data_IF_912885793987
#
_entry.id   IF_912885793987
#
_cell.length_a   1.000
_cell.length_b   1.000
_cell.length_c   1.000
_cell.angle_alpha   90.00
_cell.angle_beta   90.00
_cell.angle_gamma   90.00
#
_symmetry.space_group_name_H-M   'P 1'
#
loop_
_entity.id
_entity.type
_entity.pdbx_description
1 polymer ?
#
# COMPACT_ATOMS: atom_id res chain seq x y z
N UNK A 1 -4.95 50.21 -29.89
CA UNK A 1 -4.88 48.70 -30.89
C UNK A 1 -3.99 47.76 -30.08
N UNK A 2 -5.21 47.18 -29.41
CA UNK A 2 -4.23 46.05 -28.21
C UNK A 2 -4.63 44.74 -28.45
N UNK A 3 -3.35 44.00 -28.71
CA UNK A 3 -3.58 42.85 -29.03
C UNK A 3 -3.25 41.71 -27.70
N UNK A 4 -4.65 41.14 -27.40
CA UNK A 4 -4.83 40.18 -26.27
C UNK A 4 -4.45 38.84 -26.69
N UNK A 5 -3.07 38.69 -26.66
CA UNK A 5 -2.39 37.40 -26.85
C UNK A 5 -3.23 36.55 -25.55
N UNK A 6 -4.26 35.93 -25.59
CA UNK A 6 -4.61 34.43 -25.06
C UNK A 6 -3.96 33.85 -24.96
N UNK A 7 -2.50 33.52 -23.65
CA UNK A 7 -2.23 32.32 -22.99
C UNK A 7 -2.95 31.06 -22.90
N UNK A 8 -3.17 29.96 -24.05
CA UNK A 8 -3.60 28.81 -23.54
C UNK A 8 -2.82 28.07 -22.65
N UNK A 9 -3.10 27.78 -21.87
CA UNK A 9 -1.61 26.99 -20.75
C UNK A 9 -2.20 25.50 -21.57
N UNK A 10 -1.26 24.91 -22.06
CA UNK A 10 -1.60 23.31 -22.73
C UNK A 10 -0.92 23.05 -21.43
N UNK A 11 -2.13 22.27 -20.74
CA UNK A 11 -2.28 21.18 -19.72
C UNK A 11 -1.10 20.38 -20.45
N UNK A 12 -0.02 20.01 -19.96
CA UNK A 12 0.89 18.72 -20.44
C UNK A 12 0.09 17.19 -19.66
N UNK A 13 -0.86 16.53 -20.57
CA UNK A 13 -1.43 15.41 -20.48
C UNK A 13 0.17 14.61 -20.04
N UNK A 14 0.67 14.59 -18.96
CA UNK A 14 1.74 13.30 -18.40
C UNK A 14 0.80 12.08 -19.02
N UNK A 15 1.56 11.26 -20.04
CA UNK A 15 1.64 10.10 -20.66
C UNK A 15 1.76 8.92 -19.08
N UNK A 16 0.59 8.31 -19.33
CA UNK A 16 0.32 7.18 -18.44
C UNK A 16 1.37 6.67 -18.60
N UNK A 17 2.45 5.86 -17.28
CA UNK A 17 3.11 4.75 -17.72
C UNK A 17 2.61 3.66 -18.20
N UNK A 18 2.94 2.87 -19.04
CA UNK A 18 2.38 1.65 -19.67
C UNK A 18 3.20 0.56 -18.87
N UNK A 19 2.35 -0.56 -18.18
CA UNK A 19 2.96 -1.36 -17.23
C UNK A 19 2.34 -3.06 -17.49
N UNK A 20 3.49 -3.60 -17.49
CA UNK A 20 3.20 -5.10 -17.71
C UNK A 20 3.28 -5.79 -16.42
N UNK A 21 1.89 -6.84 -16.04
CA UNK A 21 1.85 -7.13 -14.48
C UNK A 21 2.06 -8.34 -14.40
N UNK A 22 2.99 -9.23 -13.55
CA UNK A 22 3.67 -10.42 -13.46
C UNK A 22 3.44 -11.13 -12.47
N UNK A 23 2.34 -11.96 -12.42
CA UNK A 23 2.61 -12.96 -11.47
C UNK A 23 3.19 -14.82 -11.18
N UNK A 24 3.72 -14.79 -10.32
CA UNK A 24 4.59 -16.22 -10.01
C UNK A 24 3.91 -16.85 -8.89
N UNK A 25 2.98 -17.99 -9.20
CA UNK A 25 2.24 -18.84 -8.18
C UNK A 25 3.68 -19.95 -7.86
N UNK A 26 3.77 -20.65 -6.61
CA UNK A 26 4.36 -21.73 -6.40
C UNK A 26 3.54 -22.56 -5.29
N UNK A 27 4.13 -23.44 -4.89
CA UNK A 27 3.28 -24.98 -4.75
C UNK A 27 1.92 -24.99 -4.65
N UNK A 28 1.01 -25.35 -3.43
CA UNK A 28 0.02 -25.66 -3.46
C UNK A 28 -1.09 -24.11 -3.48
N UNK A 29 -0.80 -23.33 -3.96
CA UNK A 29 -1.52 -22.72 -4.00
C UNK A 29 -2.36 -22.31 -5.56
N UNK A 30 -3.71 -21.87 -4.87
CA UNK A 30 -4.53 -22.11 -5.94
C UNK A 30 -4.73 -21.46 -7.26
N UNK A 31 -5.20 -21.64 -8.22
CA UNK A 31 -5.28 -21.04 -9.02
C UNK A 31 -6.29 -19.07 -9.14
N UNK A 32 -7.31 -20.11 -8.31
CA UNK A 32 -8.32 -18.84 -8.04
C UNK A 32 -7.53 -17.67 -7.42
N UNK A 33 -6.53 -17.89 -6.45
CA UNK A 33 -6.10 -17.28 -5.76
C UNK A 33 -5.22 -16.01 -6.26
N UNK A 34 -4.59 -17.10 -7.57
CA UNK A 34 -3.26 -15.76 -7.97
C UNK A 34 -4.25 -15.06 -8.67
N UNK A 35 -5.22 -15.70 -9.67
CA UNK A 35 -6.04 -14.72 -10.85
C UNK A 35 -6.38 -13.59 -9.78
N UNK A 36 -7.09 -13.79 -8.12
CA UNK A 36 -7.46 -12.90 -7.47
C UNK A 36 -6.17 -11.83 -6.98
N UNK A 37 -5.18 -12.18 -6.93
CA UNK A 37 -3.91 -11.36 -6.84
C UNK A 37 -3.55 -10.69 -7.43
N UNK A 38 -3.74 -11.17 -8.87
CA UNK A 38 -3.45 -10.20 -10.11
C UNK A 38 -4.44 -9.40 -10.38
N UNK A 39 -5.57 -9.30 -10.69
CA UNK A 39 -6.94 -8.44 -10.57
C UNK A 39 -6.57 -7.79 -9.74
N UNK A 40 -6.43 -7.79 -8.51
CA UNK A 40 -5.91 -6.86 -6.99
C UNK A 40 -4.76 -5.85 -7.67
N UNK A 41 -3.37 -6.51 -8.05
CA UNK A 41 -2.30 -5.62 -8.76
C UNK A 41 -2.31 -4.98 -9.73
N UNK A 42 -3.50 -5.19 -10.67
CA UNK A 42 -3.91 -4.08 -11.62
C UNK A 42 -4.50 -3.56 -10.83
N UNK A 43 -5.58 -2.81 -10.30
CA UNK A 43 -6.37 -2.32 -9.51
C UNK A 43 -5.16 -1.68 -8.65
N UNK A 44 -4.40 -1.66 -8.39
CA UNK A 44 -2.99 -1.06 -7.34
C UNK A 44 -2.26 -0.11 -8.82
N UNK A 45 -2.21 -0.63 -9.75
CA UNK A 45 -1.55 -0.35 -10.88
C UNK A 45 -2.44 1.10 -11.50
N UNK A 46 -3.25 0.80 -11.81
CA UNK A 46 -4.36 1.33 -11.98
C UNK A 46 -4.25 2.75 -10.71
N UNK A 47 -4.17 2.37 -9.91
CA UNK A 47 -4.91 3.45 -8.58
C UNK A 47 -3.16 4.66 -8.94
N UNK A 48 -2.05 3.84 -8.60
CA UNK A 48 -0.99 4.51 -8.63
C UNK A 48 -0.67 5.24 -10.34
N UNK A 49 -1.46 5.30 -11.20
CA UNK A 49 -1.46 6.12 -12.40
C UNK A 49 -1.11 5.20 -13.20
N UNK A 50 -0.70 4.26 -13.68
CA UNK A 50 -0.64 3.13 -14.49
C UNK A 50 -1.41 2.78 -15.23
N UNK A 51 -1.15 2.77 -17.01
CA UNK A 51 -1.62 1.93 -17.89
C UNK A 51 -1.61 0.88 -17.93
N UNK A 52 -2.46 -0.30 -17.80
CA UNK A 52 -1.98 -2.10 -17.86
C UNK A 52 -2.48 -2.64 -18.89
N UNK A 53 -1.01 -2.97 -20.24
CA UNK A 53 -1.42 -3.07 -21.06
C UNK A 53 -0.84 -4.96 -21.35
N UNK A 54 -0.47 -5.26 -20.14
CA UNK A 54 -0.04 -6.81 -20.30
C UNK A 54 -0.35 -7.71 -18.75
N UNK A 55 -0.70 -8.40 -18.72
CA UNK A 55 -0.45 -9.63 -17.49
C UNK A 55 0.07 -10.78 -18.15
N UNK A 56 0.88 -11.46 -17.44
CA UNK A 56 1.73 -12.56 -17.52
C UNK A 56 1.50 -13.71 -15.86
N UNK A 57 1.24 -14.50 -16.07
CA UNK A 57 0.62 -15.14 -14.91
C UNK A 57 2.02 -16.65 -15.13
N UNK A 58 2.78 -17.22 -14.36
CA UNK A 58 3.57 -18.14 -14.36
C UNK A 58 3.27 -19.39 -13.07
N UNK A 59 3.02 -20.13 -13.15
CA UNK A 59 2.85 -21.44 -12.50
C UNK A 59 4.11 -21.68 -12.22
N UNK A 60 4.74 -22.42 -11.11
CA UNK A 60 5.80 -23.68 -10.81
C UNK A 60 5.90 -24.25 -9.65
N UNK A 61 7.11 -25.41 -9.35
CA UNK A 61 7.21 -26.02 -8.07
C UNK A 61 8.17 -25.04 -6.71
N UNK A 62 9.09 -24.14 -7.75
CA UNK A 62 9.75 -23.26 -6.97
C UNK A 62 10.00 -21.96 -7.60
N UNK A 63 10.14 -20.58 -6.60
CA UNK A 63 10.83 -19.55 -7.29
C UNK A 63 11.75 -19.49 -7.88
N UNK A 64 12.75 -19.13 -9.14
CA UNK A 64 13.70 -19.25 -9.64
C UNK A 64 14.69 -18.16 -8.44
N UNK A 65 16.09 -18.29 -8.06
CA UNK A 65 16.86 -17.43 -6.52
C UNK A 65 16.96 -16.03 -8.04
N UNK A 66 17.03 -16.49 -9.34
CA UNK A 66 17.94 -15.02 -9.68
C UNK A 66 16.49 -14.39 -10.52
N UNK A 67 15.59 -14.81 -11.23
CA UNK A 67 14.79 -14.23 -11.55
C UNK A 67 13.24 -14.06 -11.03
N UNK A 68 12.91 -14.83 -10.31
CA UNK A 68 11.61 -15.07 -9.37
C UNK A 68 10.79 -16.14 -10.52
N UNK A 69 10.88 -15.93 -11.98
CA UNK A 69 10.34 -16.88 -13.03
C UNK A 69 11.09 -17.77 -13.87
N UNK A 70 10.87 -18.66 -14.34
CA UNK A 70 12.14 -19.09 -15.57
C UNK A 70 12.15 -18.50 -16.66
N UNK A 71 13.37 -19.11 -17.21
CA UNK A 71 14.01 -18.40 -18.15
C UNK A 71 12.88 -18.54 -19.79
N UNK A 72 12.14 -19.11 -19.84
CA UNK A 72 11.26 -19.31 -21.36
C UNK A 72 9.97 -18.34 -20.73
N UNK A 73 9.85 -18.16 -19.89
CA UNK A 73 8.75 -17.42 -19.18
C UNK A 73 9.01 -15.89 -19.17
N UNK A 74 10.63 -16.01 -18.78
CA UNK A 74 11.05 -14.51 -19.33
C UNK A 74 11.58 -13.99 -20.56
N UNK A 75 11.12 -14.91 -21.49
CA UNK A 75 11.67 -14.46 -23.02
C UNK A 75 10.38 -14.25 -23.70
N UNK A 76 9.33 -15.10 -22.99
CA UNK A 76 7.92 -14.21 -23.15
C UNK A 76 7.61 -12.97 -22.71
N UNK A 77 7.62 -12.49 -21.17
CA UNK A 77 7.80 -11.53 -21.05
C UNK A 77 8.53 -10.42 -21.54
N UNK A 78 9.68 -10.67 -22.03
CA UNK A 78 10.50 -9.86 -23.08
C UNK A 78 9.82 -9.28 -24.43
N UNK A 79 9.24 -10.17 -25.22
CA UNK A 79 8.32 -10.03 -26.15
C UNK A 79 7.19 -9.18 -25.77
N UNK A 80 6.14 -9.34 -24.74
CA UNK A 80 4.87 -9.20 -24.21
C UNK A 80 5.53 -7.56 -24.35
N UNK A 81 6.73 -7.39 -23.32
CA UNK A 81 6.89 -5.74 -23.31
C UNK A 81 7.18 -5.37 -24.51
N UNK A 82 7.98 -5.62 -25.59
CA UNK A 82 8.43 -5.47 -26.76
C UNK A 82 7.30 -4.79 -27.11
N UNK A 83 6.15 -5.88 -27.59
CA UNK A 83 5.13 -5.67 -28.28
C UNK A 83 4.22 -4.59 -27.93
N UNK A 84 3.96 -4.40 -26.15
CA UNK A 84 2.90 -3.24 -25.68
C UNK A 84 3.78 -2.05 -25.17
N UNK A 85 5.35 -2.18 -25.99
CA UNK A 85 6.07 -0.66 -25.75
C UNK A 85 5.62 -0.37 -24.24
N UNK A 86 5.70 -1.17 -22.99
CA UNK A 86 5.85 -1.50 -21.85
C UNK A 86 6.58 0.00 -21.36
N UNK A 87 6.41 0.58 -20.43
CA UNK A 87 7.70 1.12 -19.94
C UNK A 87 8.07 0.66 -18.49
N UNK A 88 7.36 0.22 -18.04
CA UNK A 88 7.82 -0.94 -16.35
C UNK A 88 6.82 -1.86 -16.18
N UNK A 89 7.84 -2.66 -15.61
CA UNK A 89 6.95 -3.86 -15.13
C UNK A 89 6.86 -4.39 -13.65
N UNK A 90 5.65 -4.99 -13.29
CA UNK A 90 5.77 -4.87 -11.69
C UNK A 90 4.55 -6.42 -11.36
N UNK A 91 5.64 -6.64 -10.64
CA UNK A 91 5.47 -8.08 -10.06
C UNK A 91 4.65 -7.72 -8.51
N UNK A 92 3.60 -8.93 -8.78
CA UNK A 92 2.99 -9.39 -7.55
C UNK A 92 3.82 -9.75 -6.40
N UNK A 93 4.65 -10.56 -6.20
CA UNK A 93 5.61 -10.85 -4.97
C UNK A 93 6.42 -9.80 -4.92
N UNK A 94 7.09 -9.98 -3.55
CA UNK A 94 8.14 -9.50 -3.18
C UNK A 94 9.18 -9.49 -3.81
N UNK A 95 10.25 -8.86 -4.71
CA UNK A 95 11.62 -9.05 -5.28
C UNK A 95 12.86 -8.66 -4.14
N UNK A 96 13.89 -9.81 -4.44
CA UNK A 96 15.28 -9.71 -3.73
C UNK A 96 15.94 -8.62 -4.39
N UNK A 97 16.78 -8.15 -4.13
CA UNK A 97 17.20 -7.10 -4.25
C UNK A 97 18.32 -7.43 -5.75
N UNK A 98 18.52 -8.82 -5.42
CA UNK A 98 19.65 -9.40 -6.81
C UNK A 98 18.49 -10.16 -7.60
N UNK A 99 17.42 -10.27 -7.52
CA UNK A 99 15.94 -10.33 -8.50
C UNK A 99 15.79 -9.38 -9.60
N UNK A 100 15.28 -8.40 -8.35
CA UNK A 100 14.89 -7.08 -9.44
C UNK A 100 16.33 -6.39 -10.34
N UNK A 101 17.62 -7.02 -9.61
CA UNK A 101 18.47 -6.14 -10.78
C UNK A 101 18.74 -7.26 -11.57
N UNK A 102 18.68 -8.53 -11.52
CA UNK A 102 18.74 -9.21 -12.49
C UNK A 102 17.55 -9.06 -13.80
N UNK A 103 16.42 -8.80 -13.41
CA UNK A 103 15.13 -8.35 -14.26
C UNK A 103 15.43 -6.94 -14.85
N UNK A 104 16.13 -6.39 -14.24
CA UNK A 104 16.54 -4.95 -14.41
C UNK A 104 17.56 -5.03 -15.80
N UNK A 105 18.63 -5.82 -15.75
CA UNK A 105 18.87 -5.71 -16.64
C UNK A 105 19.23 -6.84 -17.95
N UNK A 106 18.20 -7.80 -17.42
CA UNK A 106 17.78 -8.23 -18.91
C UNK A 106 16.51 -7.77 -19.28
N UNK A 107 15.56 -6.98 -19.12
CA UNK A 107 14.81 -6.20 -19.69
C UNK A 107 14.88 -4.74 -19.93
N UNK A 108 16.02 -4.07 -19.62
CA UNK A 108 16.39 -2.85 -19.53
C UNK A 108 15.10 -1.82 -19.43
N UNK A 109 14.33 -2.02 -18.42
CA UNK A 109 13.27 -1.50 -17.87
C UNK A 109 13.11 -1.30 -16.59
N UNK A 110 12.66 -0.46 -15.46
CA UNK A 110 12.13 0.19 -14.76
C UNK A 110 11.46 -1.54 -13.99
N UNK A 111 11.65 -1.74 -12.96
CA UNK A 111 10.72 -3.34 -12.19
C UNK A 111 10.34 -2.56 -11.02
N UNK A 112 9.47 -3.19 -10.32
CA UNK A 112 8.97 -2.74 -9.26
C UNK A 112 8.09 -4.15 -8.56
N UNK A 113 8.14 -4.25 -7.30
CA UNK A 113 7.14 -5.22 -6.82
C UNK A 113 6.38 -4.90 -5.97
N UNK A 114 4.99 -5.87 -5.58
CA UNK A 114 3.95 -4.97 -5.15
C UNK A 114 4.01 -4.00 -3.69
N UNK A 115 5.11 -4.32 -2.65
CA UNK A 115 5.41 -3.30 -1.88
C UNK A 115 6.22 -2.14 -2.31
N UNK A 116 6.97 -1.63 -3.52
CA UNK A 116 7.12 -0.98 -3.97
C UNK A 116 5.89 0.48 -4.96
N UNK A 117 5.07 -0.74 -5.46
CA UNK A 117 3.78 -0.03 -5.72
C UNK A 117 2.83 0.45 -4.88
N UNK A 118 2.61 0.29 -3.60
CA UNK A 118 2.09 0.32 -2.32
C UNK A 118 2.89 1.74 -2.04
N UNK A 119 4.06 1.71 -1.86
CA UNK A 119 4.11 2.24 -1.13
C UNK A 119 4.32 3.97 -2.28
N UNK A 120 4.21 3.75 -3.66
CA UNK A 120 3.99 4.57 -4.46
C UNK A 120 2.44 5.13 -4.26
N UNK A 121 1.64 4.34 -4.03
CA UNK A 121 0.02 4.89 -3.97
C UNK A 121 -0.12 5.39 -2.53
N UNK A 122 0.47 5.29 -2.11
CA UNK A 122 0.92 5.53 -0.01
C UNK A 122 1.16 7.06 -0.50
N UNK A 123 2.41 7.56 -1.25
CA UNK A 123 2.76 8.76 -1.33
C UNK A 123 2.03 9.65 -2.01
N UNK A 124 1.29 9.18 -3.17
CA UNK A 124 0.35 9.92 -3.58
C UNK A 124 -0.99 10.52 -2.35
N UNK A 125 -1.15 9.51 -1.62
CA UNK A 125 -2.39 10.15 -0.59
C UNK A 125 -2.27 10.34 0.44
N UNK A 126 -1.04 10.56 1.16
CA UNK A 126 -0.05 11.46 1.51
C UNK A 126 -0.31 12.66 2.13
N UNK A 127 -1.23 13.23 2.93
CA UNK A 127 -1.42 14.73 2.89
C UNK A 127 -0.82 15.21 4.18
N UNK A 128 -0.84 14.59 5.53
CA UNK A 128 -0.37 15.36 6.67
C UNK A 128 0.82 15.08 6.45
N UNK A 129 2.04 15.56 7.12
CA UNK A 129 2.82 16.06 8.06
C UNK A 129 3.51 14.27 8.41
N UNK A 130 2.27 13.80 9.34
CA UNK A 130 2.90 12.46 10.05
C UNK A 130 2.76 11.57 8.65
N UNK A 131 1.86 11.10 7.78
CA UNK A 131 1.55 10.41 6.78
C UNK A 131 2.98 10.20 5.96
N UNK A 132 3.06 11.50 5.45
CA UNK A 132 4.27 12.20 4.58
C UNK A 132 5.65 11.63 4.83
N UNK A 133 5.60 11.71 6.41
CA UNK A 133 7.11 11.38 7.17
C UNK A 133 7.20 9.67 7.18
N UNK A 134 6.09 8.92 7.37
CA UNK A 134 5.94 7.68 7.36
C UNK A 134 6.53 6.82 6.21
N UNK A 135 5.55 7.66 4.94
CA UNK A 135 5.99 7.18 3.94
C UNK A 135 7.18 7.68 3.07
N UNK A 136 7.93 8.47 3.43
CA UNK A 136 8.89 8.70 3.17
C UNK A 136 10.03 7.73 3.96
N UNK A 137 9.87 7.44 5.72
CA UNK A 137 10.95 6.80 6.14
C UNK A 137 10.49 5.01 5.64
N UNK A 138 9.01 4.79 5.03
CA UNK A 138 9.21 2.95 4.52
C UNK A 138 9.60 3.24 2.99
N UNK A 139 10.03 3.94 2.58
CA UNK A 139 10.34 4.46 0.89
C UNK A 139 12.38 4.37 1.39
N UNK A 140 12.68 4.59 2.15
CA UNK A 140 14.00 5.11 2.20
C UNK A 140 14.41 3.40 3.09
N UNK A 141 13.68 2.68 3.80
CA UNK A 141 14.01 1.63 4.62
C UNK A 141 13.92 0.75 3.42
N UNK A 142 12.51 0.46 3.08
CA UNK A 142 13.09 0.09 1.15
C UNK A 142 13.89 0.26 0.44
N UNK A 143 14.36 1.18 -0.46
CA UNK A 143 15.31 1.37 -0.97
C UNK A 143 16.88 1.10 -0.28
N UNK A 144 17.02 1.60 1.09
CA UNK A 144 17.75 0.93 1.54
C UNK A 144 18.26 -0.12 1.58
N UNK A 145 17.67 -1.34 1.34
CA UNK A 145 17.80 -2.72 1.47
C UNK A 145 18.14 -3.08 -0.07
N UNK A 146 18.19 -2.56 -1.03
CA UNK A 146 18.56 -2.60 -2.57
C UNK A 146 19.58 -1.65 -2.98
N UNK A 147 19.96 -0.84 -2.10
CA UNK A 147 21.02 -0.03 -2.21
C UNK A 147 22.62 -1.19 -2.04
N UNK A 148 22.60 -1.80 -1.78
CA UNK A 148 23.55 -2.80 -0.73
C UNK A 148 24.11 -3.57 -2.12
N UNK A 149 23.85 -3.25 -3.34
CA UNK A 149 24.53 -4.67 -4.44
C UNK A 149 25.36 -3.65 -5.49
N UNK A 150 25.07 -1.80 -5.85
CA UNK A 150 25.16 -1.32 -6.93
C UNK A 150 26.63 -1.12 -7.04
N UNK A 151 27.28 -1.10 -5.39
CA UNK A 151 28.96 -0.86 -5.42
C UNK A 151 29.88 -2.16 -5.80
N UNK A 152 29.17 -3.41 -5.99
CA UNK A 152 30.03 -4.48 -6.36
C UNK A 152 30.68 -4.38 -8.16
N UNK A 153 29.33 -3.69 -8.98
CA UNK A 153 29.93 -3.56 -10.22
C UNK A 153 31.13 -2.06 -10.42
N UNK A 154 31.15 -0.93 -9.55
CA UNK A 154 32.20 0.00 -9.23
C UNK A 154 33.24 0.05 -8.88
N UNK A 155 33.66 -1.35 -7.67
CA UNK A 155 34.47 -1.67 -7.32
C UNK A 155 35.17 -2.72 -8.39
N UNK A 156 34.63 -3.65 -9.10
CA UNK A 156 35.14 -4.45 -9.91
C UNK A 156 36.11 -3.49 -11.12
N UNK A 157 35.83 -2.13 -11.28
CA UNK A 157 36.85 -1.26 -12.10
C UNK A 157 38.31 -0.78 -11.59
N UNK A 158 38.08 -1.23 -9.90
CA UNK A 158 39.62 -0.41 -9.49
C UNK A 158 40.07 -1.43 -8.49
N UNK A 159 40.98 -2.85 -9.28
CA UNK A 159 41.77 -4.06 -8.83
C UNK A 159 42.74 -3.82 -8.05
N UNK A 160 42.86 -4.12 -6.52
CA UNK A 160 43.81 -3.83 -5.74
C UNK A 160 43.43 -4.21 -4.33
N UNK A 161 44.09 -5.60 -4.20
CA UNK A 161 43.89 -5.53 -2.72
C UNK A 161 44.38 -4.49 -1.51
N UNK A 162 43.34 -3.46 -0.94
CA UNK A 162 43.49 -2.86 0.35
C UNK A 162 43.12 -1.47 -0.06
N UNK A 163 42.84 -1.47 -1.74
CA UNK A 163 41.97 0.13 -1.60
C UNK A 163 40.34 0.12 -2.04
N UNK A 164 39.61 0.29 -1.20
CA UNK A 164 38.72 0.92 -0.74
C UNK A 164 38.66 1.88 -2.34
N UNK A 165 37.60 1.51 -2.69
CA UNK A 165 36.81 2.13 -4.60
C UNK A 165 36.33 3.73 -4.37
N UNK A 166 36.31 4.11 -5.10
CA UNK A 166 35.85 5.59 -5.01
C UNK A 166 33.73 4.77 -4.91
N UNK A 167 33.70 3.70 -5.72
CA UNK A 167 32.52 3.37 -5.49
C UNK A 167 31.94 3.09 -4.02
N UNK A 168 32.76 2.13 -3.37
CA UNK A 168 32.29 2.07 -2.22
C UNK A 168 32.41 3.17 -1.03
N UNK A 169 32.82 4.13 -1.27
CA UNK A 169 33.01 5.39 -0.48
C UNK A 169 31.46 6.03 -0.82
N UNK A 170 31.07 5.96 -2.11
CA UNK A 170 29.73 7.03 -2.81
C UNK A 170 28.71 6.00 -1.77
N UNK A 171 28.55 4.60 -1.73
CA UNK A 171 27.65 3.76 -1.59
C UNK A 171 27.91 4.38 0.03
N UNK A 172 28.64 4.14 1.21
CA UNK A 172 28.64 4.14 2.32
C UNK A 172 28.16 5.46 2.51
N UNK A 173 28.02 6.83 1.68
CA UNK A 173 27.65 8.17 2.29
C UNK A 173 26.39 8.38 1.72
N UNK A 174 26.23 7.74 0.96
CA UNK A 174 24.55 7.45 0.26
C UNK A 174 23.99 6.76 1.49
N UNK A 175 24.24 5.28 1.62
CA UNK A 175 23.51 4.98 3.05
C UNK A 175 23.68 5.42 4.23
N UNK A 176 24.46 6.13 4.71
CA UNK A 176 24.97 7.50 5.76
C UNK A 176 23.92 8.62 5.95
N UNK A 177 23.72 8.72 4.65
CA UNK A 177 22.75 9.63 4.60
C UNK A 177 21.34 9.70 4.58
N UNK A 178 20.81 8.32 4.08
CA UNK A 178 19.67 7.62 4.09
C UNK A 178 19.28 7.24 5.87
N UNK A 179 19.93 6.68 6.69
CA UNK A 179 20.16 6.21 7.72
C UNK A 179 20.38 7.96 8.36
N UNK A 180 20.59 8.76 8.42
CA UNK A 180 20.67 9.85 8.95
C UNK A 180 19.14 10.72 9.10
N UNK A 181 18.43 10.18 7.13
CA UNK A 181 17.47 11.17 7.47
C UNK A 181 16.50 9.86 7.69
N UNK A 182 16.62 8.83 8.40
CA UNK A 182 15.35 7.87 8.86
C UNK A 182 15.58 8.32 10.50
N UNK A 183 16.65 8.29 11.28
CA UNK A 183 16.67 8.95 12.39
C UNK A 183 15.88 10.25 12.63
N UNK A 184 15.97 11.47 11.60
CA UNK A 184 15.08 12.52 11.49
C UNK A 184 13.69 12.15 12.11
N UNK A 185 13.15 11.55 10.53
CA UNK A 185 11.74 11.15 10.52
C UNK A 185 11.35 10.22 11.72
N UNK A 186 12.25 9.56 12.42
CA UNK A 186 11.48 8.72 13.64
C UNK A 186 11.74 9.79 14.75
N UNK A 187 12.49 10.36 14.72
CA UNK A 187 12.60 11.59 16.10
C UNK A 187 11.03 12.97 15.49
N UNK A 188 10.51 13.02 14.71
CA UNK A 188 10.07 13.88 14.56
C UNK A 188 8.40 12.80 14.46
N UNK A 189 8.16 11.71 14.42
CA UNK A 189 7.06 11.03 13.78
C UNK A 189 6.68 10.25 15.62
N UNK A 190 7.62 10.58 16.51
CA UNK A 190 7.99 10.19 18.02
C UNK A 190 6.84 11.78 18.74
N UNK A 191 7.81 12.57 18.00
CA UNK A 191 6.99 13.88 18.61
C UNK A 191 5.64 14.21 18.54
N UNK A 192 5.00 13.86 17.10
CA UNK A 192 3.46 14.00 16.85
C UNK A 192 2.97 12.82 17.52
N UNK A 193 3.31 11.86 17.72
CA UNK A 193 2.68 10.72 18.43
C UNK A 193 2.18 11.24 19.96
N UNK A 194 3.87 11.85 20.97
CA UNK A 194 3.26 12.55 22.00
C UNK A 194 1.89 13.76 22.30
N UNK A 195 2.18 14.26 20.89
CA UNK A 195 0.82 15.16 20.76
C UNK A 195 -0.31 14.60 20.71
N UNK A 196 -0.22 13.25 20.03
CA UNK A 196 -1.48 12.69 20.18
C UNK A 196 -1.81 12.38 21.60
N UNK A 197 -1.40 11.49 22.40
CA UNK A 197 -1.22 10.61 23.86
C UNK A 197 -1.81 12.26 24.66
N UNK A 198 -1.73 13.20 24.59
CA UNK A 198 -2.10 14.04 25.00
C UNK A 198 -3.64 14.47 25.13
N UNK A 199 -4.09 14.76 23.42
CA UNK A 199 -5.12 15.16 23.37
C UNK A 199 -6.42 13.86 23.21
N UNK A 200 -5.44 12.45 23.65
CA UNK A 200 -6.54 10.88 24.02
C UNK A 200 -6.54 11.26 25.39
N UNK A 201 -5.91 11.24 26.17
CA UNK A 201 -5.98 11.40 27.95
C UNK A 201 -7.48 11.96 28.06
N UNK A 202 -7.16 13.73 27.60
CA UNK A 202 -8.18 14.54 27.66
C UNK A 202 -9.81 13.78 27.09
N UNK A 203 -9.31 12.85 25.95
CA UNK A 203 -10.72 12.46 25.41
C UNK A 203 -11.43 11.22 26.75
N UNK A 204 -10.49 10.40 27.00
CA UNK A 204 -10.97 9.62 28.04
C UNK A 204 -11.31 9.86 29.06
N UNK A 205 -10.97 11.29 29.69
CA UNK A 205 -11.59 11.93 30.71
C UNK A 205 -13.08 12.59 30.80
N UNK A 206 -13.14 12.96 29.59
CA UNK A 206 -14.70 13.26 29.33
C UNK A 206 -15.30 11.82 28.53
N UNK A 207 -15.26 10.72 29.17
CA UNK A 207 -15.68 9.20 28.33
C UNK A 207 -16.53 9.17 27.25
N UNK A 208 -15.72 9.42 26.55
CA UNK A 208 -16.25 9.78 25.01
C UNK A 208 -15.56 8.70 24.17
N UNK A 209 -16.69 7.83 24.12
CA UNK A 209 -16.65 6.26 22.76
C UNK A 209 -16.26 6.25 21.85
N UNK A 210 -14.83 5.89 21.65
CA UNK A 210 -14.24 5.65 20.21
C UNK A 210 -14.55 4.71 19.44
N UNK A 211 -14.84 4.93 18.16
CA UNK A 211 -15.04 3.60 17.41
C UNK A 211 -14.46 3.42 16.48
N UNK A 212 -13.31 3.06 15.30
CA UNK A 212 -12.52 2.64 14.85
C UNK A 212 -13.05 2.19 13.21
N UNK A 213 -13.22 2.70 12.25
CA UNK A 213 -13.82 1.80 11.01
C UNK A 213 -12.66 0.89 10.48
N UNK A 214 -12.48 -0.53 10.56
CA UNK A 214 -11.62 -1.22 9.93
C UNK A 214 -12.08 -1.76 8.81
N UNK A 215 -11.49 -2.46 7.66
CA UNK A 215 -11.88 -3.20 6.75
C UNK A 215 -11.11 -3.28 5.62
N UNK A 216 -11.34 -4.29 4.51
CA UNK A 216 -10.19 -3.93 3.23
C UNK A 216 -10.63 -2.92 2.40
N UNK A 217 -9.29 -2.43 1.65
CA UNK A 217 -9.60 -1.26 1.17
C UNK A 217 -10.31 -1.54 -0.29
N UNK A 218 -11.22 -0.31 -0.16
CA UNK A 218 -12.68 -0.15 -0.81
C UNK A 218 -13.64 -0.82 -0.75
N UNK A 219 -13.77 -1.20 0.82
CA UNK A 219 -14.74 -1.71 1.26
C UNK A 219 -15.95 -0.75 1.63
N UNK A 220 -15.70 0.37 1.48
CA UNK A 220 -16.63 1.83 2.13
C UNK A 220 -16.04 2.29 3.32
N UNK A 221 -15.38 2.79 3.59
CA UNK A 221 -14.93 3.00 5.22
C UNK A 221 -15.43 4.75 5.21
N UNK A 222 -14.34 5.05 3.82
CA UNK A 222 -14.44 6.43 4.58
C UNK A 222 -16.18 6.90 3.61
N UNK A 223 -17.27 6.03 3.11
CA UNK A 223 -18.59 6.48 2.65
C UNK A 223 -19.46 6.27 4.18
N UNK A 224 -19.27 5.60 4.52
CA UNK A 224 -19.86 5.28 6.05
C UNK A 224 -19.27 6.02 7.05
N UNK A 225 -18.32 7.15 6.88
CA UNK A 225 -18.07 7.76 7.59
C UNK A 225 -18.88 9.25 7.29
N UNK A 226 -18.78 9.05 6.05
CA UNK A 226 -19.53 10.46 5.56
C UNK A 226 -21.24 10.13 5.54
N UNK A 227 -21.70 9.32 5.41
CA UNK A 227 -23.43 9.20 5.99
C UNK A 227 -23.28 8.99 7.55
N UNK A 228 -22.48 9.27 8.08
CA UNK A 228 -22.58 9.00 9.77
C UNK A 228 -22.12 10.34 10.44
N UNK A 229 -21.34 11.26 9.51
CA UNK A 229 -21.09 12.50 9.87
C UNK A 229 -21.32 13.24 8.34
N UNK A 230 -21.25 14.57 8.64
CA UNK A 230 -21.52 16.06 7.39
C UNK A 230 -19.58 15.61 6.76
N UNK A 231 -19.09 15.15 7.03
CA UNK A 231 -17.53 15.14 7.06
C UNK A 231 -17.06 15.59 5.82
N UNK A 232 -17.70 15.32 4.60
CA UNK A 232 -16.82 15.88 3.46
C UNK A 232 -16.11 14.87 3.01
N UNK A 233 -15.58 13.78 3.31
CA UNK A 233 -14.13 13.09 2.86
C UNK A 233 -14.51 12.97 1.43
N UNK A 234 -13.25 13.15 0.48
CA UNK A 234 -13.57 12.70 -0.66
C UNK A 234 -13.79 11.01 -0.75
N UNK A 235 -14.53 10.29 -1.33
CA UNK A 235 -14.81 9.23 -1.37
C UNK A 235 -14.23 8.88 -3.01
N UNK A 236 -13.43 8.37 -3.19
CA UNK A 236 -12.96 7.57 -4.91
C UNK A 236 -12.98 5.59 -4.67
N UNK A 237 -13.56 5.54 -5.82
CA UNK A 237 -13.06 3.97 -6.31
C UNK A 237 -12.19 3.77 -6.60
N UNK A 238 -10.81 4.27 -5.28
CA UNK A 238 -9.32 3.46 -5.84
C UNK A 238 -9.41 2.71 -4.06
N UNK A 239 -8.12 2.00 -4.72
CA UNK A 239 -7.43 1.48 -3.63
C UNK A 239 -6.80 2.03 -2.41
N UNK A 240 -6.96 2.37 -1.77
CA UNK A 240 -5.70 2.90 -0.21
C UNK A 240 -6.54 4.84 -0.21
N UNK A 241 -7.43 4.78 -1.16
CA UNK A 241 -7.72 6.63 -1.15
C UNK A 241 -7.93 7.35 0.70
N UNK A 242 -7.80 6.48 1.52
CA UNK A 242 -7.83 6.89 2.81
C UNK A 242 -6.12 6.70 3.26
N UNK A 243 -4.80 7.98 3.82
CA UNK A 243 -3.95 7.12 4.22
C UNK A 243 -3.63 7.84 5.72
N UNK A 244 -4.14 9.06 5.55
CA UNK A 244 -3.95 9.54 7.28
C UNK A 244 -5.57 9.36 8.08
N UNK A 245 -6.04 9.25 9.08
CA UNK A 245 -6.68 9.28 9.96
C UNK A 245 -7.57 9.96 10.11
N UNK A 246 -9.00 9.46 9.95
CA UNK A 246 -9.37 11.26 9.73
C UNK A 246 -10.54 11.03 11.25
N UNK A 247 -10.69 11.67 11.89
CA UNK A 247 -11.42 11.38 13.21
C UNK A 247 -12.53 12.45 12.81
N UNK A 248 -14.06 12.14 13.07
CA UNK A 248 -14.88 13.24 13.40
C UNK A 248 -15.75 12.54 14.69
N UNK A 249 -16.53 13.52 15.28
CA UNK A 249 -17.25 13.67 16.05
C UNK A 249 -19.04 12.84 15.60
N UNK A 250 -19.21 11.68 16.37
CA UNK A 250 -21.33 11.40 15.90
C UNK A 250 -21.69 11.65 17.25
N UNK A 251 -23.16 12.23 17.20
CA UNK A 251 -23.77 12.08 18.49
C UNK A 251 -24.90 11.17 18.22
N UNK A 252 -24.90 9.89 19.30
CA UNK A 252 -25.59 9.32 19.25
C UNK A 252 -27.01 9.14 20.23
N UNK A 253 -27.96 7.93 19.52
CA UNK A 253 -29.32 8.33 19.69
C UNK A 253 -29.62 8.49 21.38
N UNK A 254 -28.71 8.37 22.03
CA UNK A 254 -28.69 8.19 23.58
C UNK A 254 -28.44 9.71 24.24
N UNK A 255 -28.05 10.65 23.21
CA UNK A 255 -27.60 11.95 23.28
C UNK A 255 -26.22 11.89 23.89
N UNK A 256 -25.58 10.86 23.69
CA UNK A 256 -23.59 10.35 23.89
C UNK A 256 -22.95 10.62 23.14
N UNK A 257 -22.13 11.51 23.20
CA UNK A 257 -20.81 11.79 21.91
C UNK A 257 -19.98 10.70 21.99
N UNK A 258 -19.93 10.47 20.70
CA UNK A 258 -18.61 9.71 20.59
C UNK A 258 -17.83 10.06 19.09
N UNK A 259 -16.83 9.14 19.18
CA UNK A 259 -15.53 9.49 18.13
C UNK A 259 -15.37 8.26 17.21
N UNK A 260 -15.61 8.84 15.58
CA UNK A 260 -15.42 7.60 14.66
C UNK A 260 -13.94 7.88 13.85
N UNK A 261 -13.28 7.62 13.65
CA UNK A 261 -11.99 7.30 13.24
C UNK A 261 -11.62 6.54 11.92
N UNK A 262 -12.15 6.95 10.49
CA UNK A 262 -11.67 5.93 9.59
C UNK A 262 -10.37 6.28 9.71
N UNK A 263 -9.79 4.68 9.09
CA UNK A 263 -8.49 4.25 8.92
C UNK A 263 -7.97 3.69 7.76
N UNK A 264 -6.43 3.37 7.16
CA UNK A 264 -6.07 3.02 6.40
C UNK A 264 -6.67 1.66 5.81
N UNK A 265 -7.18 1.11 5.02
CA UNK A 265 -7.60 -0.03 4.10
C UNK A 265 -6.60 -1.43 4.59
N UNK A 266 -7.02 -2.31 4.50
CA UNK A 266 -6.11 -3.71 4.67
C UNK A 266 -5.98 -4.42 3.18
N UNK A 267 -5.17 -5.08 2.82
CA UNK A 267 -4.80 -6.01 1.58
C UNK A 267 -4.47 -7.13 2.09
N UNK A 268 -4.75 -7.68 1.14
CA UNK A 268 -3.75 -8.99 1.04
C UNK A 268 -2.25 -9.06 0.85
N UNK A 269 -1.50 -9.81 1.53
CA UNK A 269 0.27 -9.45 1.48
C UNK A 269 0.42 -8.31 1.41
N UNK A 270 0.02 -7.76 3.32
CA UNK A 270 0.58 -6.10 3.31
C UNK A 270 1.70 -6.60 4.09
N UNK A 271 3.02 -5.99 3.27
CA UNK A 271 4.11 -5.80 3.80
C UNK A 271 4.47 -5.63 4.65
N UNK A 272 5.22 -6.99 6.09
CA UNK A 272 5.26 -6.24 7.55
C UNK A 272 6.13 -5.06 7.39
N UNK A 273 6.75 -4.27 6.72
CA UNK A 273 7.60 -3.40 6.96
C UNK A 273 6.64 -2.07 6.45
N UNK A 274 5.75 -2.13 5.95
CA UNK A 274 4.45 -1.53 5.78
C UNK A 274 3.60 -0.96 7.32
N UNK A 275 3.08 -2.81 7.96
CA UNK A 275 2.36 -2.38 8.56
C UNK A 275 3.64 -1.34 10.01
N UNK A 276 4.82 -2.02 10.35
CA UNK A 276 5.36 -1.42 10.93
C UNK A 276 5.60 0.45 10.87
N UNK A 277 5.86 0.76 9.35
CA UNK A 277 5.62 1.99 9.07
C UNK A 277 4.40 2.98 9.29
N UNK A 278 3.45 2.34 9.57
CA UNK A 278 2.19 2.73 9.63
C UNK A 278 1.63 2.23 11.26
N UNK A 279 2.47 1.65 11.67
CA UNK A 279 2.27 1.15 12.93
C UNK A 279 1.48 2.52 14.44
N UNK A 280 1.88 3.91 13.82
CA UNK A 280 1.59 5.01 14.64
C UNK A 280 -0.17 5.82 14.23
N UNK A 281 -0.55 5.22 12.54
CA UNK A 281 -1.82 5.37 12.27
C UNK A 281 -2.56 4.33 12.89
N UNK A 282 -2.36 3.17 12.65
CA UNK A 282 -3.20 2.23 13.11
C UNK A 282 -2.99 1.63 14.90
N UNK A 283 -2.16 2.70 15.34
CA UNK A 283 -2.37 3.06 16.99
C UNK A 283 -3.95 3.43 16.91
N UNK A 284 -4.51 4.03 16.09
CA UNK A 284 -6.12 4.24 16.45
C UNK A 284 -7.16 3.41 16.57
N UNK A 285 -6.25 2.14 16.19
CA UNK A 285 -7.16 1.09 16.17
C UNK A 285 -7.02 0.44 17.32
N UNK A 286 -6.02 0.31 18.10
CA UNK A 286 -6.10 -0.38 19.15
C UNK A 286 -6.73 0.37 20.30
N UNK A 287 -6.57 1.59 20.14
CA UNK A 287 -6.91 2.55 21.06
C UNK A 287 -8.74 2.57 20.79
N UNK A 288 -9.13 2.13 20.28
CA UNK A 288 -10.89 2.26 19.96
C UNK A 288 -11.45 1.15 21.01
N UNK A 289 -12.41 1.62 21.45
CA UNK A 289 -13.29 0.90 22.44
C UNK A 289 -14.26 -0.21 21.48
N UNK A 290 -14.42 0.06 20.57
CA UNK A 290 -15.19 -0.68 19.11
C UNK A 290 -14.69 -0.96 17.93
N UNK A 291 -14.55 -1.75 17.10
CA UNK A 291 -14.08 -1.92 16.00
C UNK A 291 -15.64 -2.00 15.09
N UNK A 292 -15.69 -0.92 14.22
CA UNK A 292 -16.78 -1.53 13.18
C UNK A 292 -16.03 -1.57 11.64
N UNK A 293 -15.85 -3.39 11.50
CA UNK A 293 -15.40 -4.25 10.36
C UNK A 293 -16.06 -3.72 9.28
N UNK A 294 -15.52 -3.15 7.99
CA UNK A 294 -16.93 -2.74 7.15
C UNK A 294 -16.52 -3.71 5.99
N UNK A 295 -17.52 -4.55 5.63
CA UNK A 295 -16.96 -5.80 4.45
C UNK A 295 -17.93 -5.26 3.33
N UNK A 296 -17.32 -5.66 2.42
CA UNK A 296 -17.92 -5.51 0.85
C UNK A 296 -18.92 -6.98 0.82
N UNK A 297 -20.25 -6.39 0.85
CA UNK A 297 -20.88 -8.13 1.19
C UNK A 297 -20.77 -8.29 -0.69
N UNK A 298 -21.19 -7.59 -1.25
CA UNK A 298 -20.51 -7.98 -2.60
C UNK A 298 -19.62 -8.65 -3.45
N UNK A 299 -18.25 -8.57 -2.74
CA UNK A 299 -17.13 -9.38 -3.23
C UNK A 299 -17.35 -10.84 -3.14
N UNK A 300 -16.76 -11.82 -3.88
CA UNK A 300 -16.83 -12.89 -3.68
C UNK A 300 -16.18 -13.66 -3.25
N UNK A 301 -15.51 -13.18 -2.60
CA UNK A 301 -14.04 -13.39 -1.50
C UNK A 301 -13.89 -12.91 -0.35
N UNK A 302 -15.15 -12.41 0.15
CA UNK A 302 -15.89 -11.71 1.44
C UNK A 302 -15.10 -12.13 2.71
N UNK A 303 -15.13 -14.05 2.88
CA UNK A 303 -14.53 -14.62 4.04
C UNK A 303 -12.90 -14.65 3.52
N UNK A 304 -12.12 -14.54 2.61
CA UNK A 304 -10.78 -14.17 2.46
C UNK A 304 -10.46 -12.96 3.00
N UNK A 305 -11.42 -11.85 2.13
CA UNK A 305 -11.15 -10.55 3.06
C UNK A 305 -11.13 -9.95 4.57
N UNK A 306 -12.60 -10.45 5.36
CA UNK A 306 -12.73 -11.01 6.93
C UNK A 306 -11.03 -11.68 7.34
N UNK A 307 -10.62 -12.64 6.65
CA UNK A 307 -9.80 -13.30 7.22
C UNK A 307 -8.44 -12.40 7.22
N UNK A 308 -7.98 -11.63 5.87
CA UNK A 308 -6.90 -10.83 5.53
C UNK A 308 -7.08 -9.83 6.97
N UNK A 309 -7.85 -8.84 7.15
CA UNK A 309 -8.44 -8.27 8.30
C UNK A 309 -8.22 -8.44 9.61
N UNK A 310 -8.46 -9.96 9.73
CA UNK A 310 -8.46 -10.30 11.35
C UNK A 310 -6.69 -10.64 11.28
N UNK A 311 -6.03 -11.41 10.25
CA UNK A 311 -4.80 -11.32 10.53
C UNK A 311 -3.73 -10.53 11.01
N UNK A 312 -4.49 -9.14 10.24
CA UNK A 312 -4.09 -7.70 10.44
C UNK A 312 -4.35 -7.26 11.66
N UNK A 313 -5.37 -7.48 12.31
CA UNK A 313 -5.91 -7.01 13.66
C UNK A 313 -5.24 -7.86 14.37
N UNK A 314 -4.93 -9.07 14.57
CA UNK A 314 -4.03 -9.70 15.55
C UNK A 314 -2.64 -9.46 15.50
N UNK A 315 -1.46 -8.98 14.59
CA UNK A 315 -0.54 -8.71 14.29
C UNK A 315 -0.31 -7.14 15.12
N UNK A 316 -1.20 -6.55 15.03
CA UNK A 316 -1.86 -5.44 16.08
C UNK A 316 -2.00 -5.34 17.15
N UNK A 317 -2.54 -6.38 17.68
CA UNK A 317 -2.76 -6.77 18.94
C UNK A 317 -4.04 -6.23 19.46
N UNK A 318 -4.93 -6.11 18.41
CA UNK A 318 -6.69 -5.49 18.58
C UNK A 318 -7.84 -6.57 18.61
N UNK A 319 -7.40 -8.24 18.30
CA UNK A 319 -8.36 -8.93 17.79
C UNK A 319 -9.33 -9.08 19.44
N UNK A 320 -8.91 -8.50 20.25
CA UNK A 320 -9.70 -9.22 21.44
C UNK A 320 -10.94 -7.56 21.53
N UNK A 321 -10.42 -6.76 20.70
CA UNK A 321 -11.42 -5.53 21.24
C UNK A 321 -13.07 -5.36 20.63
N UNK A 322 -14.04 -5.38 20.74
CA UNK A 322 -15.53 -5.76 20.43
C UNK A 322 -15.30 -5.11 19.04
N UNK A 323 -16.01 -6.43 17.89
CA UNK A 323 -16.38 -5.35 16.49
C UNK A 323 -17.75 -5.97 16.08
N UNK A 324 -17.95 -4.97 15.44
CA UNK A 324 -19.29 -4.84 14.85
C UNK A 324 -19.14 -4.62 13.42
N UNK A 325 -19.31 -6.28 12.67
CA UNK A 325 -19.37 -5.95 11.04
C UNK A 325 -20.51 -5.33 10.55
N UNK A 326 -20.43 -4.76 9.73
CA UNK A 326 -20.79 -3.52 9.02
C UNK A 326 -21.05 -4.16 7.32
N UNK A 327 -22.01 -4.59 6.85
CA UNK A 327 -22.09 -5.40 5.45
C UNK A 327 -22.58 -4.65 4.61
N UNK A 328 -21.14 -3.41 4.05
CA UNK A 328 -21.89 -2.29 3.00
C UNK A 328 -22.23 -2.78 1.69
N UNK A 329 -22.77 -2.28 0.84
CA UNK A 329 -22.52 -2.33 -0.74
C UNK A 329 -23.78 -4.11 -0.50
N UNK A 330 -24.67 -3.89 -0.07
CA UNK A 330 -25.25 -4.75 0.37
C UNK A 330 -26.91 -4.59 -0.51
N UNK A 331 -26.76 -3.59 -1.69
CA UNK A 331 -27.84 -2.98 -2.21
C UNK A 331 -27.64 -3.73 -3.93
N UNK A 332 -25.81 -4.34 -3.76
CA UNK A 332 -25.83 -5.04 -4.99
C UNK A 332 -25.66 -6.85 -4.88
N UNK A 333 -26.24 -6.87 -3.57
CA UNK A 333 -26.63 -8.48 -3.28
C UNK A 333 -28.36 -8.44 -4.14
N UNK A 334 -28.65 -10.02 -4.44
CA UNK A 334 -29.80 -10.37 -4.63
C UNK A 334 -30.49 -10.51 -2.87
N UNK A 335 -31.57 -10.53 -3.06
CA UNK A 335 -32.47 -11.16 -1.76
C UNK A 335 -32.10 -12.20 -1.03
N UNK A 336 -31.96 -13.25 -1.33
CA UNK A 336 -31.57 -14.72 -1.50
C UNK A 336 -30.06 -14.29 -0.64
N UNK A 337 -29.44 -13.36 -1.35
CA UNK A 337 -27.68 -13.97 -0.80
C UNK A 337 -27.79 -12.96 0.44
N UNK A 338 -28.72 -11.26 0.62
CA UNK A 338 -28.62 -10.68 1.78
C UNK A 338 -29.04 -11.64 2.58
N UNK A 339 -30.18 -12.89 2.64
CA UNK A 339 -30.60 -13.62 3.87
C UNK A 339 -29.37 -14.44 4.09
N UNK A 340 -28.93 -15.15 3.76
CA UNK A 340 -27.65 -15.91 3.97
C UNK A 340 -26.47 -15.06 4.91
N UNK A 341 -26.14 -13.77 5.23
CA UNK A 341 -25.46 -13.47 5.77
C UNK A 341 -25.98 -13.07 6.90
N UNK A 342 -27.36 -13.07 6.92
CA UNK A 342 -28.31 -12.36 8.11
C UNK A 342 -27.97 -14.07 9.25
N UNK A 343 -28.29 -14.88 8.36
CA UNK A 343 -28.06 -16.38 9.49
C UNK A 343 -26.50 -16.57 9.60
#
# INVERSE_FOLDING_TARGET
MEDNGNGVTKGTFEEKERAVLVGVRWGEAAQEAAEESMSELRSLAETAGADVTGMLLQARSRPDPATLMGKGKLEELSELVSTTAADLVIFDQDLTPSQQRNLENKLQLKILDRTALILDIFALHAHSKEGKAQVEMAQLRYGLTRLTGRGVELSRLGGGIGTRGPGETKLEEDRRRINTRIKTLDRELKNLSRVRKVKRKRRERQAVSTFALVGYTNAGKSSILNALTDAGVVVEDQLFSTLDPITRRIDLPTNRRAVITDTVGFINHLPHQLVEAFKSTLEEVKEADVLLHVVDSSSPNVRRRIEAVDVVLEELEAGDIPTIYVLNKSDLLQEEEREAFIK
#
